data_IF_115388910881
#
_entry.id   IF_115388910881
#
_cell.length_a   1.000
_cell.length_b   1.000
_cell.length_c   1.000
_cell.angle_alpha   90.00
_cell.angle_beta   90.00
_cell.angle_gamma   90.00
#
_symmetry.space_group_name_H-M   'P 1'
#
loop_
_entity.id
_entity.type
_entity.pdbx_description
1 polymer ?
#
# COMPACT_ATOMS: atom_id res chain seq x y z
N UNK A 1 28.33 16.34 1.71
CA UNK A 1 28.09 16.23 0.34
C UNK A 1 26.86 15.39 0.71
N UNK A 2 25.52 15.53 0.84
CA UNK A 2 24.63 14.57 1.09
C UNK A 2 24.06 14.09 -0.04
N UNK A 3 24.48 12.67 -0.29
CA UNK A 3 24.10 11.71 -1.33
C UNK A 3 22.17 11.23 -0.98
N UNK A 4 21.53 12.22 -1.66
CA UNK A 4 20.19 11.90 -1.83
C UNK A 4 20.08 10.68 -2.24
N UNK A 5 19.53 9.49 -1.29
CA UNK A 5 19.57 8.22 -1.61
C UNK A 5 18.57 8.15 -3.33
N UNK A 6 19.34 7.78 -4.14
CA UNK A 6 18.33 8.20 -5.39
C UNK A 6 17.15 6.65 -4.89
N UNK A 7 15.96 6.86 -5.06
CA UNK A 7 14.57 5.88 -5.11
C UNK A 7 14.75 4.92 -6.88
N UNK A 8 15.86 4.59 -7.25
CA UNK A 8 16.62 3.50 -8.45
C UNK A 8 15.79 2.27 -8.34
N UNK A 9 15.81 2.36 -7.92
CA UNK A 9 14.62 0.67 -7.36
C UNK A 9 13.06 1.07 -7.21
N UNK A 10 12.06 2.12 -7.59
CA UNK A 10 11.12 2.48 -7.64
C UNK A 10 11.12 2.82 -9.15
N UNK A 11 11.17 2.38 -10.13
CA UNK A 11 11.10 2.62 -11.98
C UNK A 11 9.84 2.21 -12.54
N UNK A 12 9.12 3.18 -12.69
CA UNK A 12 8.19 3.14 -13.71
C UNK A 12 6.95 2.96 -12.57
N UNK A 13 5.32 2.55 -12.77
CA UNK A 13 4.81 2.18 -11.63
C UNK A 13 3.34 2.91 -11.79
N UNK A 14 3.32 3.59 -13.23
CA UNK A 14 2.07 4.65 -13.56
C UNK A 14 2.33 5.78 -12.58
N UNK A 15 0.53 6.49 -12.31
CA UNK A 15 0.45 7.27 -11.74
C UNK A 15 0.94 7.31 -10.30
N UNK A 16 0.57 5.89 -9.66
CA UNK A 16 0.45 5.36 -8.63
C UNK A 16 2.01 5.21 -8.06
N UNK A 17 2.93 5.14 -8.72
CA UNK A 17 4.56 4.84 -8.63
C UNK A 17 4.97 6.16 -8.74
N UNK A 18 4.69 7.18 -9.59
CA UNK A 18 4.78 8.42 -9.71
C UNK A 18 4.40 9.11 -8.25
N UNK A 19 3.13 9.09 -7.94
CA UNK A 19 2.68 9.65 -6.17
C UNK A 19 3.59 8.65 -5.15
N UNK A 20 4.27 7.49 -4.99
CA UNK A 20 4.60 7.26 -4.12
C UNK A 20 6.04 7.85 -4.23
N UNK A 21 6.75 8.20 -5.16
CA UNK A 21 8.07 9.01 -5.55
C UNK A 21 7.86 10.08 -5.13
N UNK A 22 6.49 10.66 -5.22
CA UNK A 22 6.30 12.03 -4.23
C UNK A 22 5.81 12.69 -3.31
N UNK A 23 5.92 11.68 -2.40
CA UNK A 23 6.27 11.59 -0.96
C UNK A 23 6.98 11.57 -0.14
N UNK A 24 7.22 12.47 1.07
CA UNK A 24 8.23 12.54 1.91
C UNK A 24 7.72 11.59 3.04
N UNK A 25 8.36 10.19 2.81
CA UNK A 25 8.17 9.13 3.43
C UNK A 25 8.66 9.03 4.98
N UNK A 26 9.75 10.20 5.14
CA UNK A 26 11.07 10.28 6.02
C UNK A 26 9.87 10.58 7.52
N UNK A 27 8.77 10.53 7.56
CA UNK A 27 8.13 11.26 8.47
C UNK A 27 7.00 9.72 8.71
N UNK A 28 6.82 8.79 7.75
CA UNK A 28 5.90 8.28 7.82
C UNK A 28 6.74 6.89 8.69
N UNK A 29 5.59 5.33 9.09
CA UNK A 29 6.21 4.57 10.00
C UNK A 29 7.00 4.22 9.29
N UNK A 30 7.27 3.74 8.13
CA UNK A 30 8.15 3.12 7.47
C UNK A 30 9.58 3.93 7.08
N UNK A 31 9.59 4.82 7.16
CA UNK A 31 10.95 5.88 7.25
C UNK A 31 11.15 6.19 5.78
N UNK A 32 12.42 6.58 5.56
CA UNK A 32 12.68 7.27 4.19
C UNK A 32 12.44 5.86 3.30
N UNK A 33 12.22 6.26 1.57
CA UNK A 33 12.01 5.10 0.71
C UNK A 33 12.68 4.17 0.52
N UNK A 34 14.02 4.86 0.62
CA UNK A 34 15.43 3.79 0.19
C UNK A 34 16.10 3.12 1.66
N UNK A 35 15.44 3.07 2.94
CA UNK A 35 15.40 2.26 4.02
C UNK A 35 14.80 1.41 3.82
N UNK A 36 13.64 1.34 2.54
CA UNK A 36 12.36 -0.07 2.94
C UNK A 36 12.90 -1.62 2.57
N UNK A 37 12.62 -2.41 3.68
CA UNK A 37 13.13 -3.67 3.21
C UNK A 37 12.91 -3.86 1.48
N UNK A 38 13.83 -5.21 1.05
CA UNK A 38 13.44 -5.83 0.00
C UNK A 38 12.35 -6.60 -0.50
N UNK A 39 11.56 -7.13 0.58
CA UNK A 39 10.59 -7.48 0.29
C UNK A 39 9.35 -6.44 -0.07
N UNK A 40 9.38 -5.51 0.62
CA UNK A 40 8.45 -4.30 -0.24
C UNK A 40 8.27 -4.27 -0.84
N UNK A 41 9.58 -3.70 -1.59
CA UNK A 41 9.70 -3.28 -2.78
C UNK A 41 9.39 -4.19 -3.94
N UNK A 42 9.88 -5.18 -3.94
CA UNK A 42 9.17 -6.37 -4.44
C UNK A 42 7.64 -6.72 -4.61
N UNK A 43 7.18 -6.67 -3.34
CA UNK A 43 5.59 -6.70 -3.48
C UNK A 43 5.09 -5.27 -4.22
N UNK A 44 5.88 -4.15 -3.60
CA UNK A 44 5.42 -2.99 -4.73
C UNK A 44 5.51 -2.90 -6.56
N UNK A 45 6.86 -3.53 -6.50
CA UNK A 45 6.72 -3.77 -7.94
C UNK A 45 5.59 -4.66 -8.80
N UNK A 46 5.97 -5.94 -8.02
CA UNK A 46 4.38 -7.19 -8.45
C UNK A 46 3.24 -5.85 -8.65
N UNK A 47 3.11 -4.85 -7.67
CA UNK A 47 1.86 -4.32 -7.41
C UNK A 47 1.46 -3.43 -8.64
N UNK A 48 2.59 -2.64 -8.14
CA UNK A 48 2.22 -1.68 -9.60
C UNK A 48 2.46 -2.03 -11.01
N UNK A 49 3.03 -3.18 -11.29
CA UNK A 49 3.19 -3.86 -12.70
C UNK A 49 1.84 -4.03 -13.21
N UNK A 50 1.29 -4.48 -12.41
CA UNK A 50 -0.24 -5.10 -12.56
C UNK A 50 -1.37 -4.01 -13.13
N UNK A 51 -2.27 -4.74 -14.38
CA UNK A 51 -3.46 -4.05 -14.63
C UNK A 51 -4.68 -4.40 -14.09
N UNK A 52 -4.38 -5.48 -13.26
CA UNK A 52 -5.40 -5.66 -12.23
C UNK A 52 -5.27 -4.87 -11.12
N UNK A 53 -6.77 -4.50 -10.65
CA UNK A 53 -6.87 -3.43 -9.01
C UNK A 53 -6.19 -4.30 -8.07
N UNK A 54 -5.03 -3.83 -7.95
CA UNK A 54 -4.81 -4.27 -6.16
C UNK A 54 -4.22 -3.05 -5.28
N UNK A 55 -4.30 -3.76 -4.08
CA UNK A 55 -3.66 -2.78 -2.57
C UNK A 55 -3.14 -3.84 -1.85
N UNK A 56 -1.85 -3.23 -1.37
CA UNK A 56 -1.61 -3.49 -0.28
C UNK A 56 -1.29 -3.20 1.03
N UNK A 57 -1.60 -3.58 2.19
CA UNK A 57 -1.33 -3.59 3.54
C UNK A 57 -0.05 -3.97 4.33
N UNK A 58 0.81 -2.79 4.55
CA UNK A 58 1.91 -2.91 5.27
C UNK A 58 2.27 -2.85 6.77
N UNK A 59 2.25 -3.86 7.25
CA UNK A 59 3.59 -3.70 8.39
C UNK A 59 2.09 -3.44 9.24
N UNK A 60 2.82 -3.59 10.86
CA UNK A 60 1.43 -3.10 11.93
C UNK A 60 1.01 -2.02 11.97
N UNK A 61 2.01 -1.16 11.37
CA UNK A 61 0.57 0.24 10.88
C UNK A 61 -0.11 0.14 10.08
N UNK A 62 -0.20 -0.97 8.81
CA UNK A 62 -1.16 -1.47 8.04
C UNK A 62 -1.34 0.02 7.11
N UNK A 63 0.19 0.52 6.51
CA UNK A 63 0.42 1.46 5.33
C UNK A 63 -0.09 0.80 3.96
N UNK A 64 -1.08 1.92 3.70
CA UNK A 64 -1.29 1.20 2.09
C UNK A 64 -1.18 2.01 1.14
N UNK A 65 -0.73 0.66 0.52
CA UNK A 65 -0.55 1.11 -0.96
C UNK A 65 -1.36 0.71 -2.31
N UNK A 66 -1.26 0.71 -3.36
CA UNK A 66 -2.17 0.29 -4.37
C UNK A 66 -1.87 0.84 -5.41
N UNK A 67 -2.23 0.05 -6.61
CA UNK A 67 -1.68 0.60 -8.20
C UNK A 67 -3.19 1.89 -8.98
N UNK A 68 -2.37 1.98 -9.83
CA UNK A 68 -3.77 2.53 -11.02
C UNK A 68 -5.29 1.71 -11.04
N UNK A 69 -5.08 0.41 -11.23
CA UNK A 69 -6.25 -0.09 -11.50
C UNK A 69 -7.13 -0.14 -10.14
N UNK A 70 -6.76 0.27 -8.90
CA UNK A 70 -7.23 0.05 -7.96
C UNK A 70 -7.73 1.79 -7.54
N UNK A 71 -7.75 2.75 -8.16
CA UNK A 71 -8.09 4.30 -7.87
C UNK A 71 -9.59 4.55 -7.56
N UNK A 72 -10.48 3.67 -8.76
CA UNK A 72 -11.81 3.32 -8.81
C UNK A 72 -12.83 3.44 -7.53
N UNK A 73 -12.15 2.18 -6.52
CA UNK A 73 -12.56 1.87 -5.63
C UNK A 73 -12.38 2.65 -4.58
N UNK A 74 -11.36 3.81 -4.45
CA UNK A 74 -10.96 4.68 -3.41
C UNK A 74 -11.86 5.79 -3.42
N UNK A 75 -12.56 6.22 -4.62
CA UNK A 75 -13.30 7.46 -4.42
C UNK A 75 -12.65 8.87 -4.22
N UNK A 76 -13.09 9.50 -2.78
CA UNK A 76 -12.53 10.91 -2.61
C UNK A 76 -11.53 10.59 -1.84
N UNK A 77 -10.95 9.60 -1.40
CA UNK A 77 -9.44 9.21 -0.58
C UNK A 77 -9.26 9.30 -1.43
N UNK A 78 -8.50 9.26 -2.73
CA UNK A 78 -7.37 9.19 -3.38
C UNK A 78 -6.74 10.82 -3.73
N UNK A 79 -6.05 11.10 -3.58
CA UNK A 79 -4.54 10.96 -3.02
C UNK A 79 -4.10 10.34 -1.83
N UNK A 80 -4.79 11.26 -0.62
CA UNK A 80 -4.27 11.14 0.62
C UNK A 80 -4.40 9.64 1.10
N UNK A 81 -5.11 8.64 0.72
CA UNK A 81 -4.78 7.24 1.24
C UNK A 81 -3.79 6.93 0.65
N UNK A 82 -2.97 7.17 0.00
CA UNK A 82 -1.39 6.77 -0.25
C UNK A 82 -0.79 6.62 1.18
N UNK A 83 0.13 6.15 1.28
CA UNK A 83 0.83 5.54 2.63
C UNK A 83 -0.33 6.17 4.01
N UNK A 84 -1.45 6.05 4.05
CA UNK A 84 -2.33 6.00 4.53
C UNK A 84 -2.44 4.60 5.73
N UNK A 85 -2.70 4.50 6.52
CA UNK A 85 -3.21 3.71 8.02
C UNK A 85 -4.95 3.02 7.11
N UNK A 86 -4.78 1.98 6.58
CA UNK A 86 -5.79 1.15 6.29
C UNK A 86 -7.11 1.24 6.86
N UNK A 87 -7.00 1.04 8.10
CA UNK A 87 -7.90 1.11 9.57
C UNK A 87 -9.08 2.63 9.46
N UNK A 88 -8.11 3.44 9.40
CA UNK A 88 -8.29 4.81 9.27
C UNK A 88 -9.05 5.14 7.85
N UNK A 89 -8.32 4.54 6.80
CA UNK A 89 -8.89 4.75 5.62
C UNK A 89 -10.41 4.06 4.84
N UNK A 90 -10.21 2.81 5.63
CA UNK A 90 -11.47 1.92 5.62
C UNK A 90 -12.66 1.92 7.08
N UNK A 91 -12.44 3.11 7.45
CA UNK A 91 -12.79 2.45 8.56
C UNK A 91 -14.53 2.68 8.50
N UNK A 92 -15.08 2.94 7.60
CA UNK A 92 -16.83 2.24 7.41
C UNK A 92 -17.07 1.19 7.21
N UNK A 93 -15.99 0.09 6.70
CA UNK A 93 -15.65 -1.33 6.35
C UNK A 93 -15.14 -2.16 7.31
N UNK A 94 -14.44 -1.52 8.48
CA UNK A 94 -12.93 -2.20 8.95
C UNK A 94 -13.73 -2.92 9.93
N UNK A 95 -14.96 -3.35 10.09
CA UNK A 95 -15.48 -4.51 11.04
C UNK A 95 -15.26 -5.72 10.15
N UNK A 96 -15.74 -5.81 8.69
CA UNK A 96 -15.24 -6.65 8.07
C UNK A 96 -14.04 -6.82 7.31
N UNK A 97 -12.84 -6.09 7.11
CA UNK A 97 -12.09 -5.92 6.57
C UNK A 97 -10.77 -6.50 7.61
N UNK A 98 -10.97 -5.56 8.59
CA UNK A 98 -9.79 -5.89 9.66
C UNK A 98 -9.67 -7.02 10.80
N UNK A 99 -10.97 -8.32 10.84
CA UNK A 99 -10.76 -9.31 11.45
C UNK A 99 -9.90 -10.62 10.17
N UNK A 100 -10.21 -9.80 9.04
CA UNK A 100 -9.54 -10.59 7.39
C UNK A 100 -8.21 -10.24 7.55
N UNK A 101 -7.85 -9.22 8.08
CA UNK A 101 -6.20 -8.59 7.76
C UNK A 101 -5.54 -9.25 9.23
N UNK A 102 -6.19 -9.33 10.00
CA UNK A 102 -5.60 -9.81 11.61
C UNK A 102 -5.56 -11.27 11.68
N UNK A 103 -6.53 -11.77 11.09
CA UNK A 103 -6.08 -13.34 10.72
C UNK A 103 -4.58 -13.49 9.50
N UNK A 104 -4.53 -13.24 8.76
CA UNK A 104 -3.19 -12.74 7.71
C UNK A 104 -2.21 -13.09 8.60
N UNK A 105 -2.37 -11.71 9.45
CA UNK A 105 -1.09 -11.24 10.20
C UNK A 105 -0.80 -11.89 11.56
N UNK A 106 -1.80 -12.68 12.24
CA UNK A 106 -1.97 -13.71 13.24
C UNK A 106 -1.13 -15.06 12.74
N UNK A 107 -1.90 -15.52 11.95
CA UNK A 107 -1.84 -17.24 11.52
C UNK A 107 -0.33 -17.73 9.78
N UNK A 108 -0.38 -16.75 9.15
CA UNK A 108 0.02 -16.39 8.24
C UNK A 108 -0.74 -17.01 7.12
N UNK A 109 -2.21 -17.62 7.22
CA UNK A 109 -2.77 -17.98 6.32
C UNK A 109 -3.52 -17.21 5.50
N UNK A 110 -3.49 -17.43 4.23
CA UNK A 110 -4.65 -16.37 3.10
C UNK A 110 -6.50 -16.47 3.46
N UNK A 111 -6.42 -15.43 3.15
CA UNK A 111 -8.02 -15.22 3.41
C UNK A 111 -8.44 -15.15 1.92
N UNK A 112 -10.01 -15.60 2.26
CA UNK A 112 -10.85 -15.41 0.34
C UNK A 112 -12.18 -15.47 0.69
N UNK A 113 -12.57 -14.15 -0.37
CA UNK A 113 -14.34 -14.67 -0.43
C UNK A 113 -14.58 -14.10 -2.03
N UNK A 114 -15.38 -14.87 -2.33
CA UNK A 114 -15.95 -14.50 -3.44
C UNK A 114 -16.86 -13.55 -3.90
N UNK A 115 -17.89 -13.69 -2.59
CA UNK A 115 -19.27 -12.39 -2.85
C UNK A 115 -19.07 -11.39 -1.95
N UNK A 116 -17.60 -10.80 -0.87
CA UNK A 116 -17.92 -9.98 -0.56
C UNK A 116 -18.78 -8.84 -0.44
N UNK A 117 -19.85 -8.56 0.59
CA UNK A 117 -20.41 -7.38 0.28
C UNK A 117 -20.11 -6.46 1.37
N UNK A 118 -19.54 -5.08 1.13
CA UNK A 118 -19.37 -4.16 1.59
C UNK A 118 -20.06 -3.25 1.47
#
# INVERSE_FOLDING_TARGET
>A
MSITPSNSWLVGGGEMGALIRSLDWSRSPLGPIDTWPQSLRTSLGICLSSRFPMAIWWGPEIVQFYNDGYRPFLGTKHPRSMGQRGDECWAEIWNVCGPLYRHVMTTGDSTWSADLQL
#
